data_IF_849551470455
#
_entry.id   IF_849551470455
#
_cell.length_a   1.000
_cell.length_b   1.000
_cell.length_c   1.000
_cell.angle_alpha   90.00
_cell.angle_beta   90.00
_cell.angle_gamma   90.00
#
_symmetry.space_group_name_H-M   'P 1'
#
loop_
_entity.id
_entity.type
_entity.pdbx_description
1 polymer ?
#
# COMPACT_ATOMS: atom_id res chain seq x y z
N UNK A 1 -17.13 -17.12 -5.10
CA UNK A 1 -17.97 -17.11 -3.73
C UNK A 1 -17.87 -17.74 -2.49
N UNK A 2 -16.51 -17.82 -1.70
CA UNK A 2 -16.29 -18.58 -0.82
C UNK A 2 -15.52 -18.40 0.72
N UNK A 3 -14.73 -16.79 0.13
CA UNK A 3 -14.42 -16.40 1.11
C UNK A 3 -14.95 -15.18 2.34
N UNK A 4 -16.33 -14.95 1.42
CA UNK A 4 -17.56 -13.90 2.40
C UNK A 4 -18.24 -14.81 3.42
N UNK A 5 -18.42 -15.94 3.13
CA UNK A 5 -19.14 -16.94 3.89
C UNK A 5 -18.58 -17.41 5.35
N UNK A 6 -17.02 -17.39 5.06
CA UNK A 6 -16.20 -17.98 6.28
C UNK A 6 -16.09 -16.80 6.98
N UNK A 7 -16.28 -15.40 6.59
CA UNK A 7 -16.02 -14.32 7.69
C UNK A 7 -17.40 -14.51 8.50
N UNK A 8 -18.86 -14.42 8.07
CA UNK A 8 -19.74 -14.74 8.99
C UNK A 8 -19.87 -15.69 9.88
N UNK A 9 -19.25 -16.69 9.62
CA UNK A 9 -19.21 -17.90 10.51
C UNK A 9 -18.04 -17.30 12.00
N UNK A 10 -17.11 -16.84 11.77
CA UNK A 10 -16.38 -15.72 12.67
C UNK A 10 -17.03 -15.17 13.79
N UNK A 11 -18.57 -13.93 13.31
CA UNK A 11 -18.98 -13.20 13.97
C UNK A 11 -20.72 -13.92 14.67
N UNK A 12 -20.61 -15.07 14.66
CA UNK A 12 -22.06 -15.22 15.68
C UNK A 12 -21.40 -15.30 17.12
N UNK A 13 -21.40 -14.15 17.68
CA UNK A 13 -21.93 -13.34 19.32
C UNK A 13 -22.54 -15.46 19.25
N UNK A 14 -21.98 -16.07 20.42
CA UNK A 14 -22.67 -16.80 21.15
C UNK A 14 -23.13 -15.96 22.24
N UNK A 15 -24.81 -16.04 22.49
CA UNK A 15 -25.54 -15.23 23.71
C UNK A 15 -25.14 -16.49 24.86
N UNK A 16 -23.90 -16.63 25.69
CA UNK A 16 -23.88 -17.08 26.45
C UNK A 16 -24.51 -16.25 28.13
N UNK A 17 -26.14 -16.83 27.81
CA UNK A 17 -26.57 -16.86 29.10
C UNK A 17 -26.41 -17.04 29.94
N UNK A 18 -26.09 -16.08 30.84
CA UNK A 18 -25.93 -16.23 32.46
C UNK A 18 -26.89 -17.36 32.93
N UNK A 19 -26.50 -18.36 33.24
CA UNK A 19 -28.05 -18.90 33.82
C UNK A 19 -27.51 -18.73 35.65
N UNK A 20 -28.61 -17.40 36.38
CA UNK A 20 -28.22 -17.23 37.52
C UNK A 20 -28.86 -18.55 38.69
N UNK A 21 -28.37 -18.84 38.86
CA UNK A 21 -28.15 -20.61 40.25
C UNK A 21 -28.60 -19.70 41.35
N UNK A 22 -29.91 -19.59 41.75
CA UNK A 22 -29.93 -19.41 43.19
C UNK A 22 -29.88 -20.20 44.63
N UNK A 23 -28.65 -20.11 44.46
CA UNK A 23 -28.08 -20.68 46.12
C UNK A 23 -26.68 -20.35 46.20
N UNK A 24 -26.03 -19.65 46.96
CA UNK A 24 -25.17 -19.26 47.32
C UNK A 24 -25.37 -18.47 48.54
N UNK A 25 -25.41 -18.96 49.68
CA UNK A 25 -25.25 -18.71 51.08
C UNK A 25 -25.12 -16.75 51.10
N UNK A 26 -25.21 -16.08 52.17
CA UNK A 26 -24.80 -15.33 53.03
C UNK A 26 -23.91 -15.34 53.85
N UNK A 27 -22.58 -15.54 53.50
CA UNK A 27 -21.65 -15.23 54.45
C UNK A 27 -21.62 -13.64 55.21
N UNK A 28 -22.15 -14.03 56.61
CA UNK A 28 -21.71 -12.30 57.07
C UNK A 28 -20.46 -12.00 57.10
N UNK A 29 -19.98 -11.04 56.91
CA UNK A 29 -18.80 -10.40 57.72
C UNK A 29 -19.14 -9.09 58.02
N UNK A 30 -19.02 -9.11 59.27
CA UNK A 30 -19.22 -7.59 60.47
C UNK A 30 -17.62 -6.93 60.30
N UNK A 31 -17.98 -5.95 59.79
CA UNK A 31 -17.44 -4.69 59.83
C UNK A 31 -15.84 -4.96 60.70
N UNK A 32 -14.87 -4.33 60.50
CA UNK A 32 -13.47 -3.50 61.02
C UNK A 32 -12.97 -2.91 59.95
N UNK A 33 -13.05 -2.01 59.97
CA UNK A 33 -12.23 -0.84 59.86
C UNK A 33 -10.80 -0.28 58.34
N UNK A 34 -11.10 0.38 57.89
CA UNK A 34 -9.73 0.79 56.97
C UNK A 34 -9.39 0.39 55.72
N UNK A 35 -10.67 0.03 54.59
CA UNK A 35 -9.77 0.20 53.29
C UNK A 35 -10.61 0.56 52.17
N UNK A 36 -11.97 1.33 51.98
CA UNK A 36 -12.93 1.27 51.16
C UNK A 36 -12.60 2.31 49.97
N UNK A 37 -11.76 3.16 50.66
CA UNK A 37 -11.06 3.98 49.76
C UNK A 37 -10.10 3.42 48.70
N UNK A 38 -9.32 2.73 49.06
CA UNK A 38 -8.10 2.31 48.28
C UNK A 38 -8.88 1.11 47.25
N UNK A 39 -9.59 0.52 47.34
CA UNK A 39 -10.60 -0.30 46.54
C UNK A 39 -11.27 0.66 44.85
N UNK A 40 -11.48 1.29 45.67
CA UNK A 40 -12.28 2.13 44.79
C UNK A 40 -11.39 2.97 43.95
N UNK A 41 -10.42 3.65 44.34
CA UNK A 41 -9.33 3.91 43.40
C UNK A 41 -8.92 3.55 42.14
N UNK A 42 -8.03 2.11 42.90
CA UNK A 42 -7.77 0.88 42.22
C UNK A 42 -8.84 0.58 40.91
N UNK A 43 -9.99 0.35 41.72
CA UNK A 43 -10.87 0.75 40.18
C UNK A 43 -11.09 1.62 39.45
N UNK A 44 -11.12 2.45 39.76
CA UNK A 44 -11.30 3.56 38.62
C UNK A 44 -9.98 3.48 38.42
N UNK A 45 -9.21 3.64 38.16
CA UNK A 45 -8.09 3.16 38.03
C UNK A 45 -7.84 2.31 36.86
N UNK A 46 -8.21 0.97 37.09
CA UNK A 46 -7.98 0.40 36.29
C UNK A 46 -9.41 0.40 34.94
N UNK A 47 -10.20 0.84 35.35
CA UNK A 47 -11.36 0.85 34.51
C UNK A 47 -10.96 2.40 33.84
N UNK A 48 -10.31 3.22 33.82
CA UNK A 48 -9.85 4.30 33.02
C UNK A 48 -8.79 3.48 32.45
N UNK A 49 -8.03 2.92 32.31
CA UNK A 49 -6.66 2.27 31.74
C UNK A 49 -7.18 1.62 31.17
N UNK A 50 -8.59 0.86 31.02
CA UNK A 50 -9.14 -0.40 30.03
C UNK A 50 -10.17 0.63 29.17
N UNK A 51 -10.63 1.77 29.47
CA UNK A 51 -11.44 2.50 28.86
C UNK A 51 -10.45 3.31 27.61
N UNK A 52 -9.47 4.04 28.22
CA UNK A 52 -7.97 4.22 27.15
C UNK A 52 -7.54 3.41 26.35
N UNK A 53 -7.37 1.96 26.47
CA UNK A 53 -6.69 0.71 25.91
C UNK A 53 -7.69 0.30 24.73
N UNK A 54 -8.98 0.45 25.40
CA UNK A 54 -10.24 0.13 24.30
C UNK A 54 -10.49 0.97 23.27
N UNK A 55 -10.43 2.29 23.84
CA UNK A 55 -10.70 3.55 22.67
C UNK A 55 -9.46 3.51 21.87
N UNK A 56 -7.76 3.29 22.71
CA UNK A 56 -7.13 3.18 21.09
C UNK A 56 -7.10 2.13 20.25
N UNK A 57 -7.76 0.86 20.79
CA UNK A 57 -8.30 -0.25 19.87
C UNK A 57 -8.78 -0.01 18.66
N UNK A 58 -10.48 0.28 19.42
CA UNK A 58 -11.29 0.97 18.80
C UNK A 58 -10.51 1.77 17.23
N UNK A 59 -9.92 3.16 17.81
CA UNK A 59 -9.13 3.26 16.81
C UNK A 59 -8.21 2.99 15.92
N UNK A 60 -7.41 2.02 16.36
CA UNK A 60 -6.74 0.95 15.21
C UNK A 60 -7.63 0.63 14.28
N UNK A 61 -8.59 -0.53 14.80
CA UNK A 61 -9.49 -1.07 14.40
C UNK A 61 -10.10 -0.01 12.77
N UNK A 62 -10.25 0.78 13.49
CA UNK A 62 -11.15 2.37 12.60
C UNK A 62 -10.53 2.60 11.53
N UNK A 63 -8.73 2.11 11.49
CA UNK A 63 -7.38 2.60 10.72
C UNK A 63 -7.29 1.65 9.83
N UNK A 64 -7.49 0.21 10.08
CA UNK A 64 -7.43 -0.75 9.61
C UNK A 64 -8.93 -1.17 8.62
N UNK A 65 -9.88 -0.53 9.21
CA UNK A 65 -10.86 -0.58 7.76
C UNK A 65 -10.91 0.65 6.89
N UNK A 66 -10.51 1.82 6.97
CA UNK A 66 -9.88 2.87 6.24
C UNK A 66 -8.74 2.10 5.12
N UNK A 67 -7.84 1.62 5.64
CA UNK A 67 -6.67 1.01 5.09
C UNK A 67 -7.56 0.30 3.79
N UNK A 68 -8.02 -1.41 4.65
CA UNK A 68 -8.43 -1.85 3.55
C UNK A 68 -9.72 -0.87 2.26
N UNK A 69 -10.25 -0.30 2.75
CA UNK A 69 -11.11 0.40 1.52
C UNK A 69 -10.27 1.48 0.78
N UNK A 70 -9.03 1.93 0.65
CA UNK A 70 -7.85 2.83 0.51
C UNK A 70 -7.09 1.67 -0.64
N UNK A 71 -7.15 0.02 -0.13
CA UNK A 71 -6.44 -0.64 -1.01
C UNK A 71 -7.44 -1.27 -1.96
N UNK A 72 -8.89 -1.25 -1.44
CA UNK A 72 -9.34 -1.77 -2.65
C UNK A 72 -9.83 -0.66 -3.39
N UNK A 73 -10.22 0.16 -3.49
CA UNK A 73 -10.23 1.09 -4.73
C UNK A 73 -8.67 1.59 -5.49
N UNK A 74 -7.75 1.23 -4.67
CA UNK A 74 -6.49 1.06 -5.70
C UNK A 74 -6.43 -0.29 -6.33
N UNK A 75 -7.03 -1.38 -6.20
CA UNK A 75 -7.45 -2.45 -7.03
C UNK A 75 -8.10 -1.90 -8.28
N UNK A 76 -9.70 -1.35 -7.48
CA UNK A 76 -10.17 -1.28 -9.05
C UNK A 76 -9.90 -0.31 -9.67
N UNK A 77 -9.25 0.58 -9.54
CA UNK A 77 -8.23 1.63 -10.50
C UNK A 77 -7.56 0.14 -11.59
N UNK A 78 -6.79 0.25 -10.96
CA UNK A 78 -5.60 -1.10 -11.62
C UNK A 78 -6.60 -1.99 -12.86
N UNK A 79 -7.37 -2.26 -12.13
CA UNK A 79 -8.27 -3.23 -12.92
C UNK A 79 -9.52 -2.60 -14.44
N UNK A 80 -9.50 -1.13 -13.91
CA UNK A 80 -10.41 0.03 -14.96
C UNK A 80 -9.43 0.12 -16.20
N UNK A 81 -8.17 0.48 -15.63
CA UNK A 81 -7.31 0.39 -17.09
C UNK A 81 -7.05 -0.54 -17.64
N UNK A 82 -6.93 -1.90 -17.10
CA UNK A 82 -6.76 -3.32 -18.00
C UNK A 82 -8.31 -3.26 -18.49
N UNK A 83 -9.12 -2.78 -18.53
CA UNK A 83 -10.34 -3.01 -19.10
C UNK A 83 -10.76 -1.56 -20.15
N UNK A 84 -9.69 -0.93 -20.28
CA UNK A 84 -10.27 0.15 -21.04
C UNK A 84 -9.39 -0.09 -22.45
N UNK A 85 -9.98 -0.41 -23.24
CA UNK A 85 -8.60 -0.48 -24.35
C UNK A 85 -8.16 0.73 -25.34
N UNK A 86 -8.56 1.72 -24.90
CA UNK A 86 -7.75 2.89 -24.99
C UNK A 86 -6.74 2.86 -24.05
N UNK A 87 -7.14 2.40 -23.05
CA UNK A 87 -5.77 2.72 -22.27
C UNK A 87 -4.65 1.77 -22.39
N UNK A 88 -5.46 -0.01 -22.72
CA UNK A 88 -4.97 -0.84 -23.33
C UNK A 88 -3.84 -0.32 -24.45
N UNK A 89 -4.40 0.06 -25.75
CA UNK A 89 -3.68 0.69 -26.68
C UNK A 89 -2.52 1.39 -26.69
N UNK A 90 -2.95 2.27 -25.61
CA UNK A 90 -1.96 3.52 -25.05
C UNK A 90 -0.45 2.98 -24.50
N UNK A 91 -0.98 1.48 -23.72
CA UNK A 91 0.42 0.96 -23.03
C UNK A 91 0.85 -0.32 -23.76
N UNK A 92 0.60 -0.47 -25.19
CA UNK A 92 1.26 -1.36 -26.00
C UNK A 92 1.73 -0.92 -26.59
N UNK A 93 1.43 0.77 -26.97
CA UNK A 93 2.19 1.48 -27.97
C UNK A 93 3.32 1.94 -27.38
N UNK A 94 3.08 2.13 -25.84
CA UNK A 94 4.48 2.91 -25.33
C UNK A 94 5.66 1.83 -24.72
N UNK A 95 4.91 0.29 -24.59
CA UNK A 95 5.90 -0.75 -24.01
C UNK A 95 6.69 -0.80 -25.86
N UNK A 96 5.90 -0.95 -26.76
CA UNK A 96 6.73 -1.38 -28.20
C UNK A 96 7.62 -0.24 -28.45
N UNK A 97 7.58 0.93 -28.04
CA UNK A 97 8.36 2.26 -28.27
C UNK A 97 9.76 1.77 -27.64
N UNK A 98 9.33 1.81 -26.09
CA UNK A 98 10.20 1.52 -24.66
C UNK A 98 10.88 0.33 -25.01
N UNK A 99 10.92 -0.45 -25.56
CA UNK A 99 11.47 -1.90 -26.31
C UNK A 99 12.70 -1.13 -27.67
N UNK A 100 12.16 -0.85 -28.05
CA UNK A 100 12.57 -0.41 -29.53
C UNK A 100 13.97 0.91 -29.11
N UNK A 101 12.95 1.82 -28.06
CA UNK A 101 14.82 1.85 -28.01
C UNK A 101 15.58 1.89 -27.24
N UNK A 102 15.17 0.60 -25.93
CA UNK A 102 16.15 -0.13 -25.54
C UNK A 102 17.01 -1.14 -26.24
N UNK A 103 16.42 -1.85 -27.79
CA UNK A 103 17.33 -1.99 -28.39
C UNK A 103 18.05 -0.97 -29.02
N UNK A 104 17.64 -0.31 -29.78
CA UNK A 104 18.61 0.63 -30.20
C UNK A 104 19.75 1.23 -29.55
N UNK A 105 19.72 1.08 -27.98
CA UNK A 105 20.48 1.74 -27.51
C UNK A 105 21.46 0.38 -27.13
N UNK A 106 21.14 -0.34 -26.72
CA UNK A 106 22.49 -1.87 -27.11
C UNK A 106 22.41 -1.81 -28.40
N UNK A 107 22.24 -1.70 -29.36
CA UNK A 107 23.11 -1.24 -30.71
C UNK A 107 24.00 -0.38 -30.68
N UNK A 108 23.78 0.50 -30.22
CA UNK A 108 24.81 1.67 -30.25
C UNK A 108 25.63 1.15 -29.10
N UNK A 109 25.77 0.93 -27.73
CA UNK A 109 26.58 0.15 -26.59
C UNK A 109 27.62 -0.67 -27.47
N UNK A 110 27.09 -1.91 -28.40
CA UNK A 110 27.61 -2.75 -28.65
C UNK A 110 28.76 -2.22 -29.78
N UNK A 111 28.13 -1.24 -30.51
CA UNK A 111 29.02 -0.68 -31.25
C UNK A 111 30.23 0.31 -31.04
N UNK A 112 29.82 1.00 -29.66
CA UNK A 112 31.00 1.77 -29.14
C UNK A 112 31.58 0.94 -28.33
N UNK A 113 32.05 -0.67 -28.04
CA UNK A 113 32.34 -1.60 -27.05
C UNK A 113 31.98 -1.48 -25.97
N UNK A 114 31.17 -0.88 -25.45
CA UNK A 114 30.48 -0.82 -23.81
C UNK A 114 30.44 0.24 -23.95
N UNK A 115 30.93 1.31 -24.38
CA UNK A 115 31.30 3.26 -24.08
C UNK A 115 29.82 3.98 -23.95
N UNK A 116 29.32 4.92 -23.24
CA UNK A 116 28.94 6.00 -23.10
C UNK A 116 29.34 7.46 -23.65
N UNK A 117 30.09 7.14 -24.83
CA UNK A 117 30.85 8.36 -24.97
C UNK A 117 30.22 9.80 -25.26
N UNK A 118 28.53 10.29 -25.06
CA UNK A 118 28.33 11.55 -24.73
C UNK A 118 27.33 11.29 -24.34
N UNK A 119 26.70 12.20 -23.31
CA UNK A 119 25.35 12.10 -22.71
C UNK A 119 24.48 12.43 -23.43
N UNK A 120 24.18 13.25 -24.97
CA UNK A 120 23.47 13.75 -25.44
C UNK A 120 23.29 12.38 -26.26
N UNK A 121 24.29 11.33 -26.90
CA UNK A 121 24.20 10.83 -27.86
C UNK A 121 22.76 9.56 -27.24
N UNK A 122 23.03 9.07 -26.06
CA UNK A 122 21.83 7.97 -25.47
C UNK A 122 20.81 8.39 -25.18
N UNK A 123 20.70 10.16 -24.55
CA UNK A 123 19.48 10.57 -24.16
C UNK A 123 18.03 10.51 -25.46
N UNK A 124 18.80 10.30 -26.62
CA UNK A 124 17.52 10.01 -28.23
C UNK A 124 17.09 8.99 -27.36
N UNK A 125 17.73 8.00 -26.46
CA UNK A 125 16.97 6.35 -26.57
C UNK A 125 15.87 6.53 -25.31
N UNK A 126 16.12 7.31 -24.45
CA UNK A 126 16.09 7.24 -22.60
C UNK A 126 14.41 7.83 -22.59
N UNK A 127 13.44 7.31 -22.23
CA UNK A 127 12.07 6.91 -21.89
C UNK A 127 11.72 7.48 -20.82
N UNK A 128 12.43 7.37 -19.30
CA UNK A 128 11.92 7.88 -18.63
C UNK A 128 12.49 8.61 -17.47
N UNK A 129 12.78 9.46 -16.81
CA UNK A 129 13.01 10.60 -16.18
C UNK A 129 14.35 9.76 -15.39
N UNK A 130 15.59 10.18 -15.61
CA UNK A 130 17.05 9.60 -15.23
C UNK A 130 18.01 11.08 -14.86
N UNK A 131 17.42 11.22 -13.38
CA UNK A 131 18.65 12.07 -12.82
C UNK A 131 20.24 12.24 -12.67
N UNK A 132 20.26 10.91 -13.04
CA UNK A 132 21.95 10.37 -12.93
C UNK A 132 22.50 10.49 -14.19
N UNK A 133 23.85 11.02 -14.00
CA UNK A 133 24.47 11.94 -15.21
C UNK A 133 25.54 10.38 -15.59
N UNK A 134 25.57 9.58 -16.56
CA UNK A 134 26.19 8.92 -17.39
C UNK A 134 27.95 9.58 -17.90
N UNK A 135 28.94 8.84 -17.30
CA UNK A 135 30.17 9.83 -17.76
C UNK A 135 31.06 8.60 -18.56
N UNK A 136 31.77 8.91 -20.16
CA UNK A 136 32.21 8.06 -20.62
C UNK A 136 33.11 7.19 -20.15
N UNK A 137 33.73 7.81 -18.69
CA UNK A 137 34.51 7.07 -18.08
C UNK A 137 34.77 6.29 -17.31
N UNK A 138 33.08 5.92 -16.65
CA UNK A 138 32.68 4.82 -15.88
C UNK A 138 32.63 3.71 -16.77
N UNK A 139 32.68 2.45 -16.70
CA UNK A 139 33.27 1.33 -17.22
C UNK A 139 31.78 0.55 -17.15
N UNK A 140 30.65 0.89 -16.30
CA UNK A 140 29.60 0.67 -15.57
C UNK A 140 28.90 1.49 -16.26
N UNK A 141 28.81 2.51 -16.45
CA UNK A 141 28.05 3.48 -16.78
C UNK A 141 26.98 2.88 -17.89
N UNK A 142 27.05 2.43 -19.41
CA UNK A 142 26.09 1.36 -20.19
C UNK A 142 25.36 0.53 -19.14
N UNK A 143 26.03 -0.59 -18.67
CA UNK A 143 25.03 -1.24 -17.77
C UNK A 143 24.22 -1.10 -16.85
N UNK A 144 24.38 0.33 -16.16
CA UNK A 144 23.70 0.69 -15.33
C UNK A 144 22.62 1.32 -15.59
N UNK A 145 22.83 2.36 -17.03
CA UNK A 145 21.42 2.88 -17.77
C UNK A 145 20.73 1.58 -18.37
N UNK A 146 21.05 0.74 -19.02
CA UNK A 146 20.18 -0.58 -19.42
C UNK A 146 19.22 -1.13 -18.25
N UNK A 147 20.07 -1.45 -17.44
CA UNK A 147 19.60 -2.11 -16.12
C UNK A 147 18.11 -1.17 -15.52
N UNK A 148 18.47 0.10 -15.41
CA UNK A 148 17.66 1.45 -15.00
C UNK A 148 16.11 1.29 -16.07
N UNK A 149 16.79 1.54 -17.42
CA UNK A 149 15.44 1.51 -18.28
C UNK A 149 14.80 0.02 -18.17
N UNK A 150 15.68 -0.77 -18.52
CA UNK A 150 14.69 -2.47 -18.11
C UNK A 150 13.85 -2.50 -16.98
N UNK A 151 14.59 -1.85 -15.35
CA UNK A 151 13.66 -1.88 -14.73
C UNK A 151 12.10 -1.13 -14.32
N UNK A 152 12.57 -0.04 -15.05
CA UNK A 152 11.28 1.24 -15.91
C UNK A 152 10.66 0.53 -16.29
N UNK A 153 10.88 -0.56 -17.56
CA UNK A 153 10.07 -0.72 -18.90
C UNK A 153 9.10 -2.25 -18.03
N UNK A 154 9.92 -3.22 -16.96
CA UNK A 154 9.28 -4.39 -16.09
C UNK A 154 8.28 -3.56 -14.70
N UNK A 155 8.20 -2.09 -14.37
CA UNK A 155 7.26 -1.78 -13.93
C UNK A 155 6.22 -1.26 -14.62
N UNK A 156 6.21 -0.47 -15.52
CA UNK A 156 5.35 -0.36 -16.52
C UNK A 156 4.37 -0.85 -16.86
N UNK A 157 5.04 -2.98 -17.36
CA UNK A 157 4.64 -3.51 -17.97
C UNK A 157 3.83 -4.51 -16.67
N UNK A 158 4.09 -4.54 -15.72
CA UNK A 158 3.17 -4.82 -13.93
C UNK A 158 2.47 -3.95 -13.75
N UNK A 159 1.71 -2.45 -14.84
CA UNK A 159 1.02 -1.50 -14.55
C UNK A 159 1.12 -1.05 -12.75
N UNK A 160 2.29 -0.80 -12.43
CA UNK A 160 2.91 -0.13 -11.27
C UNK A 160 2.02 1.06 -11.57
N UNK A 161 1.61 1.83 -10.74
CA UNK A 161 0.53 3.11 -10.50
C UNK A 161 1.45 4.30 -10.89
N UNK A 162 2.41 4.28 -10.18
CA UNK A 162 3.45 5.72 -10.55
C UNK A 162 3.96 5.28 -12.15
N UNK A 163 3.65 4.75 -12.57
CA UNK A 163 4.42 4.52 -14.68
C UNK A 163 3.48 4.55 -15.09
N UNK A 164 1.95 4.50 -15.03
CA UNK A 164 0.54 4.74 -15.78
C UNK A 164 0.12 5.69 -16.24
N UNK A 165 0.16 5.89 -17.82
CA UNK A 165 -0.31 6.94 -18.63
C UNK A 165 -1.78 6.34 -18.90
N UNK A 166 -2.82 7.29 -18.25
CA UNK A 166 -4.17 7.25 -18.91
C UNK A 166 -4.44 7.51 -20.02
N UNK A 167 -5.61 7.35 -20.44
CA UNK A 167 -6.31 7.69 -21.25
C UNK A 167 -7.37 9.27 -21.29
N UNK A 168 -7.81 10.15 -22.01
CA UNK A 168 -8.61 11.30 -21.90
C UNK A 168 -9.38 11.09 -20.91
N UNK A 169 -10.50 9.65 -21.01
CA UNK A 169 -11.22 9.47 -20.21
C UNK A 169 -11.18 8.92 -18.64
N UNK A 170 -9.53 8.55 -18.62
CA UNK A 170 -9.48 8.28 -17.11
C UNK A 170 -8.26 9.13 -16.67
N UNK A 171 -8.28 10.44 -16.84
CA UNK A 171 -7.07 10.92 -16.14
C UNK A 171 -7.32 11.62 -15.29
N UNK A 172 -8.78 11.63 -14.37
CA UNK A 172 -9.01 11.94 -13.22
C UNK A 172 -9.10 10.96 -12.61
N UNK A 173 -8.71 9.46 -12.83
CA UNK A 173 -8.48 8.04 -12.10
C UNK A 173 -7.11 7.83 -11.86
N UNK A 174 -5.79 8.80 -12.33
CA UNK A 174 -4.81 8.82 -12.10
C UNK A 174 -4.58 9.95 -10.53
N UNK A 175 -5.45 11.06 -10.65
CA UNK A 175 -5.44 12.08 -9.77
C UNK A 175 -6.09 11.12 -8.23
N UNK A 176 -7.20 10.65 -8.33
CA UNK A 176 -7.34 9.95 -7.53
C UNK A 176 -6.61 8.98 -6.89
N UNK A 177 -6.00 8.35 -7.64
CA UNK A 177 -5.00 6.96 -7.24
C UNK A 177 -3.99 7.68 -6.07
N UNK A 178 -2.83 8.77 -6.98
CA UNK A 178 -2.11 10.14 -5.87
C UNK A 178 -2.80 9.76 -4.75
N UNK A 179 -3.96 10.27 -4.24
CA UNK A 179 -4.59 10.76 -3.26
C UNK A 179 -4.68 9.43 -2.59
N UNK A 180 -5.31 8.51 -2.76
CA UNK A 180 -5.43 7.34 -2.47
C UNK A 180 -3.74 6.80 -1.62
N UNK A 181 -2.88 7.23 -2.69
CA UNK A 181 -1.65 6.11 -2.45
C UNK A 181 -1.18 7.28 -1.43
N UNK A 182 -1.21 8.95 -1.01
CA UNK A 182 -0.94 9.38 0.25
C UNK A 182 -1.63 9.23 1.44
N UNK A 183 -2.97 9.00 1.26
CA UNK A 183 -3.92 8.60 2.42
C UNK A 183 -3.29 6.65 2.69
N UNK A 184 -3.18 6.30 1.96
CA UNK A 184 -2.46 5.04 2.46
C UNK A 184 -1.21 4.73 3.29
N UNK A 185 -0.06 6.14 2.57
CA UNK A 185 1.14 6.79 3.21
C UNK A 185 0.91 6.93 4.72
N UNK A 186 -0.57 7.48 5.12
CA UNK A 186 -0.46 8.45 6.07
C UNK A 186 -1.26 7.69 7.19
N UNK A 187 -2.28 6.64 6.61
CA UNK A 187 -2.68 5.43 7.96
C UNK A 187 -1.91 4.26 8.43
N UNK A 188 -0.57 4.40 7.12
CA UNK A 188 0.88 3.43 8.02
C UNK A 188 1.36 4.21 8.80
N UNK A 189 1.27 5.47 8.74
CA UNK A 189 1.53 5.97 10.06
C UNK A 189 1.19 5.76 11.34
N UNK A 190 -0.29 5.47 11.55
CA UNK A 190 -1.47 5.39 12.71
C UNK A 190 -1.55 4.21 12.84
N UNK A 191 -0.89 2.71 12.58
CA UNK A 191 -0.63 1.49 12.92
C UNK A 191 0.40 1.05 13.76
N UNK A 192 1.42 2.44 13.60
CA UNK A 192 2.68 1.90 14.71
C UNK A 192 2.64 1.34 15.88
#
# INVERSE_FOLDING_TARGET
MKIFELLKKLFVKENVGVKNDPNQSKTAITSSTNNENIDILLNSEYIKKRAELDSEKEFKLKVIENKQDVLSRIIEIKNEYKKCEKCQDIYQKNIKDMKLKLSKLNNYIDSNFGFLNEYEDYKKYMFADNSKIYSSTDDNAAEDLVKFLESYLKSYTEYKTSYFIACDDHKNINQEQEILESKLKDLNKLIK
#
